data_IF_718815672883
#
_entry.id   IF_718815672883
#
_cell.length_a   1.000
_cell.length_b   1.000
_cell.length_c   1.000
_cell.angle_alpha   90.00
_cell.angle_beta   90.00
_cell.angle_gamma   90.00
#
_symmetry.space_group_name_H-M   'P 1'
#
loop_
_entity.id
_entity.type
_entity.pdbx_description
1 polymer ?
#
# COMPACT_ATOMS: atom_id res chain seq x y z
N UNK A 1 25.95 -2.15 -24.91
CA UNK A 1 25.01 -2.50 -23.51
C UNK A 1 24.03 -3.83 -24.44
N UNK A 2 25.02 -4.72 -23.74
CA UNK A 2 24.33 -6.39 -23.76
C UNK A 2 22.69 -6.47 -23.52
N UNK A 3 21.64 -6.53 -23.98
CA UNK A 3 20.60 -6.47 -23.88
C UNK A 3 20.25 -7.59 -22.85
N UNK A 4 19.32 -7.91 -21.82
CA UNK A 4 19.24 -9.12 -20.96
C UNK A 4 18.04 -9.42 -21.73
N UNK A 5 18.74 -10.73 -21.59
CA UNK A 5 17.38 -12.03 -22.31
C UNK A 5 15.94 -11.95 -21.26
N UNK A 6 15.02 -11.91 -22.36
CA UNK A 6 13.95 -12.03 -21.59
C UNK A 6 13.86 -13.56 -20.43
N UNK A 7 14.55 -14.59 -20.93
CA UNK A 7 14.43 -15.51 -20.45
C UNK A 7 15.47 -15.54 -19.21
N UNK A 8 15.98 -14.17 -19.24
CA UNK A 8 17.31 -13.88 -17.70
C UNK A 8 16.49 -13.36 -16.90
N UNK A 9 15.68 -12.57 -17.35
CA UNK A 9 14.83 -11.66 -16.28
C UNK A 9 13.11 -12.57 -16.21
N UNK A 10 13.15 -13.26 -16.65
CA UNK A 10 12.20 -14.04 -15.67
C UNK A 10 12.43 -15.14 -14.85
N UNK A 11 13.64 -15.81 -14.95
CA UNK A 11 14.67 -16.48 -13.60
C UNK A 11 14.73 -15.67 -12.76
N UNK A 12 15.83 -14.24 -12.91
CA UNK A 12 15.59 -13.32 -11.95
C UNK A 12 14.39 -13.14 -11.08
N UNK A 13 13.08 -12.73 -11.44
CA UNK A 13 12.10 -12.40 -10.84
C UNK A 13 11.68 -13.80 -9.79
N UNK A 14 12.02 -15.14 -10.62
CA UNK A 14 11.56 -16.25 -9.72
C UNK A 14 12.42 -16.28 -8.54
N UNK A 15 14.05 -16.25 -8.80
CA UNK A 15 14.57 -15.79 -7.54
C UNK A 15 14.30 -15.01 -6.81
N UNK A 16 13.87 -13.97 -7.02
CA UNK A 16 13.52 -12.70 -6.28
C UNK A 16 12.30 -13.55 -5.57
N UNK A 17 11.22 -13.80 -5.88
CA UNK A 17 9.62 -14.08 -5.61
C UNK A 17 10.14 -15.24 -4.43
N UNK A 18 11.06 -16.08 -4.83
CA UNK A 18 11.46 -17.18 -3.80
C UNK A 18 12.22 -16.68 -2.43
N UNK A 19 12.99 -15.28 -2.56
CA UNK A 19 13.65 -15.00 -1.50
C UNK A 19 12.83 -13.79 -0.91
N UNK A 20 12.00 -13.96 -0.96
CA UNK A 20 10.98 -12.55 -0.51
C UNK A 20 9.59 -13.23 -0.04
N UNK A 21 9.01 -14.65 -1.08
CA UNK A 21 7.76 -15.34 -0.49
C UNK A 21 8.28 -16.60 -0.67
N UNK A 22 9.00 -17.32 -0.24
CA UNK A 22 9.40 -18.76 -0.14
C UNK A 22 7.78 -19.67 -0.13
N UNK A 23 7.71 -20.34 -0.59
CA UNK A 23 6.98 -21.73 -0.54
C UNK A 23 5.45 -21.59 -0.81
N UNK A 24 5.30 -19.43 -0.84
CA UNK A 24 3.93 -19.00 -1.46
C UNK A 24 3.66 -19.47 -3.14
N UNK A 25 2.33 -19.16 -3.20
CA UNK A 25 1.84 -19.39 -4.28
C UNK A 25 1.40 -17.82 -5.58
N UNK A 26 1.45 -17.03 -4.48
CA UNK A 26 0.85 -15.28 -4.79
C UNK A 26 0.43 -14.59 -3.39
N UNK A 27 0.56 -12.84 -3.45
CA UNK A 27 0.19 -12.23 -2.32
C UNK A 27 -1.11 -12.81 -1.72
N UNK A 28 -1.65 -12.76 -0.77
CA UNK A 28 -2.72 -13.28 -0.18
C UNK A 28 -3.33 -12.35 0.44
N UNK A 29 -2.72 -10.78 -0.10
CA UNK A 29 -3.95 -10.16 0.32
C UNK A 29 -3.49 -9.65 1.83
N UNK A 30 -4.04 -8.41 2.99
CA UNK A 30 -4.12 -7.95 3.71
C UNK A 30 -5.51 -8.78 4.63
N UNK A 31 -6.21 -8.97 3.95
CA UNK A 31 -7.52 -9.76 4.53
C UNK A 31 -7.31 -10.87 5.30
N UNK A 32 -6.02 -11.87 4.61
CA UNK A 32 -5.62 -12.83 5.22
C UNK A 32 -4.60 -12.45 6.08
N UNK A 33 -3.69 -11.93 5.79
CA UNK A 33 -2.43 -11.81 7.31
C UNK A 33 -2.63 -10.04 7.82
N UNK A 34 -3.93 -10.03 7.69
CA UNK A 34 -3.78 -8.88 8.66
C UNK A 34 -3.44 -9.13 10.17
N UNK A 35 -2.31 -8.83 10.87
CA UNK A 35 -1.20 -9.11 12.16
C UNK A 35 -1.70 -8.54 13.47
N UNK A 36 -3.51 -8.69 13.09
CA UNK A 36 -3.74 -7.95 14.35
C UNK A 36 -4.93 -9.30 15.47
N UNK A 37 -4.88 -9.64 15.97
CA UNK A 37 -5.60 -10.43 16.71
C UNK A 37 -6.92 -9.92 17.65
N UNK A 38 -8.05 -9.71 17.76
CA UNK A 38 -9.39 -9.62 18.63
C UNK A 38 -9.47 -10.85 19.36
N UNK A 39 -9.33 -10.83 20.88
CA UNK A 39 -10.01 -11.99 21.92
C UNK A 39 -9.22 -13.35 21.44
N UNK A 40 -7.72 -13.10 20.99
CA UNK A 40 -7.01 -14.29 20.31
C UNK A 40 -6.94 -15.04 19.24
N UNK A 41 -8.43 -14.02 18.53
CA UNK A 41 -8.74 -15.13 17.27
C UNK A 41 -8.06 -14.03 16.39
N UNK A 42 -7.77 -14.55 14.71
CA UNK A 42 -7.09 -13.70 14.04
C UNK A 42 -7.88 -12.25 13.26
N UNK A 43 -7.92 -11.02 12.80
CA UNK A 43 -8.84 -10.63 12.27
C UNK A 43 -8.47 -10.98 10.81
N UNK A 44 -9.67 -10.84 10.20
CA UNK A 44 -9.98 -11.02 9.17
C UNK A 44 -11.28 -9.83 8.43
N UNK A 45 -10.77 -9.11 7.57
CA UNK A 45 -11.98 -8.35 7.08
C UNK A 45 -12.57 -8.97 5.80
N UNK A 46 -13.96 -8.68 6.71
CA UNK A 46 -14.95 -8.70 5.17
C UNK A 46 -15.48 -7.86 4.70
N UNK A 47 -15.21 -7.73 3.43
CA UNK A 47 -15.26 -6.95 2.36
C UNK A 47 -17.03 -6.57 2.11
N UNK A 48 -17.88 -7.51 2.56
CA UNK A 48 -19.19 -7.18 2.14
C UNK A 48 -19.78 -6.51 3.22
N UNK A 49 -18.51 -5.75 4.62
CA UNK A 49 -19.02 -4.71 5.62
C UNK A 49 -18.83 -3.51 4.88
N UNK A 50 -19.51 -2.79 4.82
CA UNK A 50 -18.53 -1.27 4.22
C UNK A 50 -17.38 -0.64 5.37
N UNK A 51 -18.13 -1.65 6.51
CA UNK A 51 -16.81 -1.19 7.69
C UNK A 51 -15.29 -1.03 7.58
N UNK A 52 -15.30 -2.49 6.67
CA UNK A 52 -13.94 -3.16 6.53
C UNK A 52 -13.40 -2.71 5.71
N UNK A 53 -14.47 -2.15 4.26
CA UNK A 53 -13.85 -1.18 3.58
C UNK A 53 -13.34 0.07 3.47
N UNK A 54 -14.40 0.79 4.88
CA UNK A 54 -13.21 1.92 5.28
C UNK A 54 -12.39 1.83 5.73
N UNK A 55 -11.53 0.53 6.90
CA UNK A 55 -10.37 0.19 7.09
C UNK A 55 -9.63 -0.32 6.45
N UNK A 56 -9.60 -0.59 5.30
CA UNK A 56 -8.59 -0.94 4.26
C UNK A 56 -8.48 0.40 3.49
N UNK A 57 -8.98 1.35 3.57
CA UNK A 57 -9.39 2.75 2.90
C UNK A 57 -8.14 3.14 3.57
N UNK A 58 -8.44 3.64 5.12
CA UNK A 58 -7.84 4.29 5.81
C UNK A 58 -6.41 3.56 6.21
N UNK A 59 -6.54 2.70 6.21
CA UNK A 59 -5.35 1.60 6.42
C UNK A 59 -4.27 2.21 4.82
N UNK A 60 -5.06 2.15 3.75
CA UNK A 60 -4.20 2.82 2.68
C UNK A 60 -3.49 4.26 2.69
N UNK A 61 -4.54 4.81 2.94
CA UNK A 61 -4.24 6.24 3.51
C UNK A 61 -2.97 6.35 4.50
N UNK A 62 -3.08 5.92 5.70
CA UNK A 62 -2.17 5.90 6.82
C UNK A 62 -0.44 5.59 6.10
N UNK A 63 -0.66 4.86 5.44
CA UNK A 63 0.84 3.81 4.80
C UNK A 63 1.53 4.81 3.86
N UNK A 64 -0.02 5.40 3.08
CA UNK A 64 0.65 6.35 2.35
C UNK A 64 1.44 7.67 2.97
N UNK A 65 1.66 7.75 4.37
CA UNK A 65 2.61 9.31 5.34
C UNK A 65 3.97 8.40 5.06
N UNK A 66 4.65 9.79 4.63
CA UNK A 66 6.34 9.33 4.56
C UNK A 66 6.68 9.29 5.73
N UNK A 67 7.42 7.86 6.14
CA UNK A 67 8.50 7.70 7.10
C UNK A 67 7.53 7.10 8.21
N UNK A 68 6.22 6.79 7.82
CA UNK A 68 5.40 6.37 8.81
C UNK A 68 5.24 4.68 8.52
N UNK A 69 5.38 4.32 9.98
CA UNK A 69 5.76 3.05 10.52
C UNK A 69 4.14 2.05 9.78
N UNK A 70 4.43 0.97 9.16
CA UNK A 70 3.79 0.26 8.84
C UNK A 70 2.28 -0.26 10.00
N UNK A 71 3.36 -0.40 11.32
CA UNK A 71 2.74 -1.06 12.30
C UNK A 71 1.49 0.32 13.02
N UNK A 72 2.20 1.58 12.94
CA UNK A 72 1.06 2.58 13.29
C UNK A 72 0.15 2.21 12.73
N UNK A 73 -0.07 2.51 11.17
CA UNK A 73 -1.34 2.10 10.61
C UNK A 73 -2.19 0.87 11.10
N UNK A 74 -1.44 -0.35 10.78
CA UNK A 74 -2.46 -1.46 11.37
C UNK A 74 -2.97 -1.09 12.89
N UNK A 75 -1.98 -0.78 13.50
CA UNK A 75 -2.87 -0.71 15.12
C UNK A 75 -3.66 0.73 15.13
N UNK A 76 -3.60 1.82 14.86
CA UNK A 76 -4.50 2.74 14.72
C UNK A 76 -5.73 1.92 14.00
N UNK A 77 -5.77 1.56 12.84
CA UNK A 77 -6.99 0.96 11.97
C UNK A 77 -7.58 -0.27 12.86
N UNK A 78 -7.01 -0.92 13.47
CA UNK A 78 -7.66 -2.11 14.53
C UNK A 78 -8.05 -1.93 15.85
N UNK A 79 -7.54 -0.86 16.41
CA UNK A 79 -8.39 -0.30 17.32
C UNK A 79 -9.60 0.83 16.81
N UNK A 80 -9.73 1.40 16.13
CA UNK A 80 -10.69 2.51 15.48
C UNK A 80 -11.55 0.99 14.95
N UNK A 81 -11.25 -0.06 14.23
CA UNK A 81 -12.56 -1.38 14.57
C UNK A 81 -12.76 -1.42 15.73
N UNK A 82 -11.72 -2.39 16.34
CA UNK A 82 -12.70 -2.84 18.11
C UNK A 82 -13.77 -1.44 18.75
N UNK A 83 -13.26 -0.51 18.54
CA UNK A 83 -13.53 0.90 19.35
C UNK A 83 -15.15 0.84 18.18
N UNK A 84 -15.49 0.29 17.51
CA UNK A 84 -16.62 0.78 16.28
C UNK A 84 -16.46 2.19 16.30
N UNK A 85 -15.53 2.76 15.21
CA UNK A 85 -15.26 4.17 14.90
C UNK A 85 -15.03 4.36 13.86
N UNK A 86 -15.25 3.38 12.87
CA UNK A 86 -14.71 3.16 11.46
C UNK A 86 -16.37 3.41 10.89
N UNK A 87 -16.51 5.10 10.86
CA UNK A 87 -17.60 5.78 10.17
C UNK A 87 -17.70 6.65 9.68
N UNK A 88 -17.47 6.97 8.20
CA UNK A 88 -17.39 8.18 7.32
C UNK A 88 -17.92 9.69 7.81
N UNK A 89 -19.17 9.53 7.95
CA UNK A 89 -19.90 10.66 8.35
C UNK A 89 -19.25 11.68 9.74
N UNK A 90 -18.81 10.66 10.81
CA UNK A 90 -18.22 11.31 12.22
C UNK A 90 -16.89 11.65 10.94
N UNK A 91 -16.25 10.36 10.69
CA UNK A 91 -14.70 11.38 10.13
C UNK A 91 -14.64 12.41 9.58
N UNK A 92 -15.60 12.97 8.56
CA UNK A 92 -15.99 13.95 7.68
C UNK A 92 -16.29 14.88 8.47
N UNK A 93 -16.42 14.82 10.06
CA UNK A 93 -17.06 15.90 10.22
C UNK A 93 -14.96 16.76 11.50
N UNK A 94 -15.25 17.70 11.33
CA UNK A 94 -14.33 18.55 12.29
C UNK A 94 -14.07 18.54 13.69
N UNK A 95 -15.97 18.72 14.32
CA UNK A 95 -15.70 18.60 15.74
C UNK A 95 -15.63 17.14 16.30
N UNK A 96 -15.68 16.36 15.33
CA UNK A 96 -15.65 14.80 15.65
C UNK A 96 -13.77 14.37 16.16
N UNK A 97 -13.21 14.71 14.73
CA UNK A 97 -11.63 15.07 15.35
C UNK A 97 -10.92 16.08 16.11
N UNK A 98 -11.50 17.15 16.56
CA UNK A 98 -11.29 17.98 18.11
C UNK A 98 -11.36 17.14 19.12
N UNK A 99 -12.56 16.28 19.02
CA UNK A 99 -12.91 15.48 20.58
C UNK A 99 -12.54 14.41 20.81
N UNK A 100 -11.60 13.94 19.70
CA UNK A 100 -10.58 12.75 19.86
C UNK A 100 -9.85 12.51 20.93
N UNK A 101 -9.54 11.89 21.52
CA UNK A 101 -8.31 11.59 22.62
C UNK A 101 -7.28 10.77 22.27
N UNK A 102 -6.27 11.40 21.56
CA UNK A 102 -5.32 11.04 21.15
C UNK A 102 -4.32 10.38 21.54
N UNK A 103 -4.61 10.63 22.73
CA UNK A 103 -3.10 9.94 23.91
C UNK A 103 -3.88 8.81 24.33
N UNK A 104 -5.81 8.94 24.18
CA UNK A 104 -6.14 7.38 24.69
C UNK A 104 -6.39 6.37 23.40
N UNK A 105 -5.82 6.99 21.89
CA UNK A 105 -6.61 6.18 21.07
C UNK A 105 -4.39 5.24 21.19
N UNK A 106 -3.63 6.37 21.32
CA UNK A 106 -1.96 5.86 21.34
C UNK A 106 -1.91 5.10 22.56
N UNK A 107 -2.72 5.12 23.44
CA UNK A 107 -2.42 4.04 24.19
C UNK A 107 -3.15 2.61 24.06
N UNK A 108 -4.76 2.51 23.71
CA UNK A 108 -5.34 1.83 22.83
C UNK A 108 -4.19 0.95 22.04
N UNK A 109 -3.74 1.63 20.97
CA UNK A 109 -2.85 1.01 19.88
C UNK A 109 -1.73 0.01 21.03
N UNK A 110 -1.03 1.09 21.61
CA UNK A 110 0.26 -0.18 22.47
C UNK A 110 -0.48 -1.20 22.82
N UNK A 111 -1.70 -0.92 23.55
CA UNK A 111 -2.12 -2.33 24.58
C UNK A 111 -2.56 -3.46 23.14
N UNK A 112 -2.97 -2.90 22.16
CA UNK A 112 -3.59 -3.92 21.11
C UNK A 112 -1.83 -5.01 20.62
N UNK A 113 -0.98 -4.26 20.23
CA UNK A 113 0.04 -4.34 20.50
C UNK A 113 0.75 -5.52 21.92
N UNK A 114 0.63 -5.14 22.77
CA UNK A 114 0.98 -5.71 23.87
C UNK A 114 0.51 -7.52 23.83
N UNK A 115 -0.44 -7.31 23.23
CA UNK A 115 -1.56 -8.74 22.98
C UNK A 115 -0.90 -9.24 21.39
N UNK A 116 -0.39 -9.27 20.47
CA UNK A 116 0.04 -9.52 19.41
C UNK A 116 1.67 -9.02 19.14
N UNK A 117 2.36 -10.25 19.47
CA UNK A 117 3.90 -10.26 19.40
C UNK A 117 4.53 -10.17 17.85
N UNK A 118 3.46 -10.24 17.44
CA UNK A 118 4.55 -9.92 15.85
C UNK A 118 4.18 -8.37 15.51
N UNK A 119 3.42 -7.40 16.02
CA UNK A 119 3.51 -6.37 15.45
C UNK A 119 4.36 -5.75 16.87
N UNK A 120 4.57 -6.04 18.17
CA UNK A 120 5.44 -6.12 19.29
C UNK A 120 6.72 -5.52 18.84
N UNK A 121 7.70 -6.49 17.94
CA UNK A 121 8.82 -6.46 17.91
C UNK A 121 9.61 -4.88 17.19
N UNK A 122 8.39 -3.78 16.91
CA UNK A 122 9.15 -2.87 16.28
C UNK A 122 8.97 -1.53 17.33
N UNK A 123 8.66 -1.63 18.31
CA UNK A 123 8.95 -0.49 19.38
C UNK A 123 7.30 0.08 20.04
N UNK A 124 7.28 1.19 20.33
CA UNK A 124 6.14 2.04 21.04
C UNK A 124 5.72 2.75 19.22
N UNK A 125 4.38 2.72 19.30
CA UNK A 125 3.26 3.29 18.15
C UNK A 125 2.95 4.52 18.76
N UNK A 126 2.57 5.55 18.05
CA UNK A 126 2.04 6.50 17.82
C UNK A 126 1.30 7.50 16.74
N UNK A 127 0.38 8.10 16.89
CA UNK A 127 0.00 9.10 15.68
C UNK A 127 0.40 10.32 15.23
N UNK A 128 0.96 10.11 14.05
CA UNK A 128 1.77 11.41 13.68
C UNK A 128 0.51 12.73 13.72
N UNK A 129 0.89 14.02 14.41
CA UNK A 129 0.43 14.68 14.64
C UNK A 129 0.22 16.28 12.95
N UNK A 130 -0.35 17.19 13.03
CA UNK A 130 -0.31 18.56 12.83
C UNK A 130 -0.90 18.05 11.42
N UNK A 131 -1.15 18.94 10.12
CA UNK A 131 -1.70 19.29 9.18
C UNK A 131 -1.44 18.38 8.17
N UNK A 132 -0.40 17.51 8.18
CA UNK A 132 -0.35 16.12 7.04
C UNK A 132 -0.26 15.53 7.86
N UNK A 133 -0.46 14.98 9.35
CA UNK A 133 -0.90 13.78 10.41
C UNK A 133 -2.22 13.13 10.00
N UNK A 134 -2.29 12.22 10.71
CA UNK A 134 -3.08 10.97 10.45
C UNK A 134 -4.28 11.31 10.43
N UNK A 135 -4.88 11.69 11.56
CA UNK A 135 -6.30 12.52 11.55
C UNK A 135 -7.19 13.22 10.09
N UNK A 136 -5.73 14.15 9.89
CA UNK A 136 -6.34 15.12 8.38
C UNK A 136 -6.43 14.64 7.35
N UNK A 137 -5.76 13.60 7.45
CA UNK A 137 -5.65 12.73 6.22
C UNK A 137 -6.74 11.90 6.56
N UNK A 138 -7.18 11.29 7.24
CA UNK A 138 -8.51 10.79 7.83
C UNK A 138 -9.65 11.64 7.14
N UNK A 139 -9.81 12.91 7.81
CA UNK A 139 -10.60 14.06 7.92
C UNK A 139 -11.06 13.76 6.15
N UNK A 140 -10.19 14.12 5.36
CA UNK A 140 -9.63 14.61 3.73
C UNK A 140 -10.33 13.24 3.26
N UNK A 141 -9.86 11.83 3.59
CA UNK A 141 -10.43 11.02 2.69
C UNK A 141 -12.04 10.40 2.83
N UNK A 142 -12.57 10.84 4.36
CA UNK A 142 -13.88 10.88 4.73
C UNK A 142 -14.28 11.60 3.61
N UNK A 143 -14.41 12.89 3.57
CA UNK A 143 -15.19 13.70 3.09
C UNK A 143 -15.06 13.73 1.59
N UNK A 144 -14.01 12.66 0.98
CA UNK A 144 -13.79 12.49 -0.36
C UNK A 144 -14.74 11.19 -1.07
N UNK A 145 -15.00 10.15 0.25
CA UNK A 145 -15.40 8.58 0.21
C UNK A 145 -16.58 8.45 -0.75
N UNK A 146 -17.61 10.27 -1.04
CA UNK A 146 -18.17 9.70 -1.96
C UNK A 146 -17.70 9.04 -3.70
N UNK A 147 -16.82 9.46 -3.79
CA UNK A 147 -16.19 9.48 -5.13
C UNK A 147 -15.06 7.88 -4.92
N UNK A 148 -14.82 8.16 -4.01
CA UNK A 148 -13.99 6.96 -3.85
C UNK A 148 -15.12 5.57 -4.12
N UNK A 149 -16.76 5.33 -3.30
CA UNK A 149 -17.30 4.83 -3.04
C UNK A 149 -17.50 4.61 -4.91
N UNK A 150 -17.92 5.70 -5.50
CA UNK A 150 -18.16 5.81 -7.29
C UNK A 150 -17.05 4.75 -7.92
N UNK A 151 -16.04 5.34 -7.54
CA UNK A 151 -14.90 4.65 -8.85
C UNK A 151 -14.27 3.36 -8.17
N UNK A 152 -14.36 2.49 -7.12
CA UNK A 152 -14.29 1.69 -6.74
C UNK A 152 -15.56 0.31 -6.70
N UNK A 153 -16.65 1.18 -6.91
CA UNK A 153 -18.30 0.36 -7.18
C UNK A 153 -18.27 0.28 -5.58
N UNK A 154 -18.15 0.54 -4.65
CA UNK A 154 -18.33 0.05 -3.30
C UNK A 154 -19.75 -0.70 -3.15
N UNK A 155 -20.92 0.28 -3.95
CA UNK A 155 -22.37 0.24 -3.24
C UNK A 155 -22.67 -1.27 -4.18
N UNK A 156 -21.82 -2.02 -5.19
CA UNK A 156 -22.13 -3.37 -6.31
C UNK A 156 -21.57 -4.19 -5.15
N UNK A 157 -19.88 -4.30 -4.63
CA UNK A 157 -19.17 -5.18 -3.62
C UNK A 157 -20.43 -5.47 -2.42
N UNK A 158 -20.53 -4.39 -1.60
CA UNK A 158 -21.78 -4.63 -0.25
C UNK A 158 -23.02 -5.13 -0.63
N UNK A 159 -23.61 -4.86 -2.06
CA UNK A 159 -24.44 -5.80 -2.70
C UNK A 159 -24.06 -7.38 -2.88
N UNK A 160 -22.79 -7.98 -2.67
CA UNK A 160 -22.56 -9.14 -2.95
C UNK A 160 -21.88 -9.86 -4.71
N UNK A 161 -22.48 -8.53 -5.35
CA UNK A 161 -21.47 -8.26 -6.69
C UNK A 161 -20.12 -8.13 -6.64
N UNK A 162 -19.55 -9.09 -7.83
CA UNK A 162 -17.79 -8.82 -7.95
C UNK A 162 -18.18 -7.65 -9.41
N UNK A 163 -17.73 -6.75 -9.02
CA UNK A 163 -17.85 -5.44 -10.18
C UNK A 163 -16.17 -5.48 -11.18
N UNK A 164 -16.53 -5.55 -12.37
CA UNK A 164 -15.53 -4.92 -13.57
C UNK A 164 -14.62 -3.65 -13.08
N UNK A 165 -13.71 -3.63 -12.56
CA UNK A 165 -13.21 -2.10 -12.84
C UNK A 165 -12.14 -2.10 -13.78
N UNK A 166 -12.28 -0.71 -14.54
CA UNK A 166 -11.23 -0.77 -16.20
C UNK A 166 -10.62 0.24 -15.78
N UNK A 167 -9.65 0.70 -16.86
CA UNK A 167 -8.63 1.58 -17.20
C UNK A 167 -8.46 2.91 -16.48
N UNK A 168 -9.98 3.18 -17.27
CA UNK A 168 -10.20 4.86 -16.30
C UNK A 168 -9.97 5.18 -14.87
N UNK A 169 -9.51 4.12 -14.60
CA UNK A 169 -9.45 4.55 -12.78
C UNK A 169 -8.01 5.35 -12.79
N UNK A 170 -7.10 4.97 -13.75
CA UNK A 170 -6.09 6.07 -13.63
C UNK A 170 -6.29 6.71 -13.55
N UNK A 171 -6.71 7.51 -14.45
CA UNK A 171 -6.85 9.52 -14.91
C UNK A 171 -7.88 9.56 -13.25
N UNK A 172 -8.72 8.73 -12.23
CA UNK A 172 -9.18 9.07 -11.05
C UNK A 172 -7.71 9.93 -10.26
N UNK A 173 -6.80 8.70 -10.38
CA UNK A 173 -5.43 8.61 -9.39
C UNK A 173 -4.89 10.29 -9.52
N UNK A 174 -5.13 10.84 -10.22
CA UNK A 174 -4.71 12.30 -10.08
C UNK A 174 -5.70 13.57 -9.89
N UNK A 175 -7.05 12.88 -9.48
CA UNK A 175 -8.14 13.53 -9.06
C UNK A 175 -7.64 14.47 -7.67
N UNK A 176 -8.02 15.96 -7.92
CA UNK A 176 -7.40 16.88 -6.52
C UNK A 176 -8.50 16.62 -5.26
N UNK A 177 -9.32 16.26 -5.73
CA UNK A 177 -10.37 15.36 -4.56
C UNK A 177 -9.49 14.34 -3.73
N UNK A 178 -8.06 13.46 -4.33
CA UNK A 178 -7.36 13.15 -3.43
C UNK A 178 -5.78 13.70 -3.42
N UNK A 179 -5.90 14.59 -3.81
CA UNK A 179 -4.66 15.75 -3.12
C UNK A 179 -4.49 16.19 -1.67
N UNK A 180 -3.15 15.75 -0.91
CA UNK A 180 -2.99 16.55 -0.01
C UNK A 180 -1.44 17.50 -0.36
N UNK A 181 -1.99 18.77 0.28
CA UNK A 181 -0.68 19.51 0.20
C UNK A 181 -0.09 18.96 1.47
N UNK A 182 1.29 18.51 0.92
CA UNK A 182 2.54 18.73 1.96
C UNK A 182 2.52 20.34 2.46
N UNK A 183 2.31 20.97 3.53
CA UNK A 183 2.96 21.81 4.24
C UNK A 183 4.21 21.53 4.63
N UNK A 184 5.48 22.58 4.35
CA UNK A 184 6.71 22.44 4.85
C UNK A 184 6.39 23.68 6.21
N UNK A 185 7.64 23.49 6.90
CA UNK A 185 7.88 24.97 8.08
C UNK A 185 7.51 26.27 7.31
N UNK A 186 6.58 26.42 8.23
CA UNK A 186 5.51 28.20 7.17
C UNK A 186 4.63 27.80 6.42
N UNK A 187 3.85 26.96 6.64
CA UNK A 187 2.74 26.57 5.66
C UNK A 187 2.97 26.32 3.95
N UNK A 188 3.74 26.77 3.70
CA UNK A 188 4.25 27.11 2.23
C UNK A 188 4.06 25.26 1.59
N UNK A 189 3.30 25.27 0.72
CA UNK A 189 3.43 23.68 -0.45
C UNK A 189 5.04 23.49 -0.72
N UNK A 190 4.78 22.09 -0.09
CA UNK A 190 6.11 21.82 -0.92
C UNK A 190 5.90 20.85 -1.70
N UNK A 191 5.00 20.12 -2.15
CA UNK A 191 4.85 18.68 -2.75
C UNK A 191 3.80 18.66 -2.32
N UNK A 192 2.52 18.16 -3.51
CA UNK A 192 1.11 17.36 -3.54
C UNK A 192 1.34 16.22 -3.50
N UNK A 193 0.78 15.27 -2.38
CA UNK A 193 0.74 14.25 -2.14
C UNK A 193 -0.60 13.42 -2.52
N UNK A 194 -0.38 12.32 -3.22
CA UNK A 194 -1.69 11.54 -3.18
C UNK A 194 -2.04 11.13 -2.10
N UNK A 195 -3.65 11.12 -1.40
CA UNK A 195 -4.04 11.09 -0.66
C UNK A 195 -3.89 9.51 -0.25
N UNK A 196 -4.57 8.60 -1.41
CA UNK A 196 -4.57 7.18 -1.49
C UNK A 196 -3.78 6.30 -2.55
N UNK A 197 -3.30 5.84 -1.69
CA UNK A 197 -3.04 4.44 -2.91
C UNK A 197 -4.20 3.79 -3.87
N UNK A 198 -4.45 4.18 -4.52
CA UNK A 198 -5.75 3.19 -5.35
C UNK A 198 -5.29 1.99 -6.18
N UNK A 199 -4.44 2.01 -6.32
CA UNK A 199 -3.96 0.22 -6.77
C UNK A 199 -3.56 -0.52 -5.52
N UNK A 200 -2.87 -0.32 -4.64
CA UNK A 200 -3.31 -0.53 -3.01
C UNK A 200 -4.38 -1.39 -2.61
N UNK A 201 -5.38 -0.39 -2.54
CA UNK A 201 -6.60 -1.01 -2.28
C UNK A 201 -7.65 -2.04 -3.65
N UNK A 202 -7.08 -1.52 -4.70
CA UNK A 202 -7.46 -2.39 -5.65
C UNK A 202 -6.75 -3.91 -5.85
N UNK A 203 -5.58 -3.72 -5.37
CA UNK A 203 -5.04 -5.19 -5.20
C UNK A 203 -5.55 -6.20 -3.95
N UNK A 204 -5.94 -5.47 -2.90
CA UNK A 204 -6.48 -5.72 -1.40
C UNK A 204 -7.87 -6.69 -1.94
N UNK A 205 -8.81 -6.08 -2.19
CA UNK A 205 -9.93 -5.99 -3.03
C UNK A 205 -9.56 -7.14 -3.85
N UNK A 206 -9.13 -6.95 -4.91
CA UNK A 206 -9.11 -8.03 -5.92
C UNK A 206 -8.16 -9.61 -5.10
N UNK A 207 -7.44 -9.71 -4.20
CA UNK A 207 -6.89 -10.24 -3.42
C UNK A 207 -7.68 -10.98 -2.78
N UNK A 208 -9.15 -10.65 -2.33
CA UNK A 208 -10.36 -10.74 -1.58
C UNK A 208 -11.04 -11.19 -2.59
N UNK A 209 -11.25 -11.41 -3.93
CA UNK A 209 -12.01 -11.89 -4.67
C UNK A 209 -13.25 -11.36 -4.93
N UNK A 210 -13.06 -9.66 -4.53
CA UNK A 210 -14.32 -9.15 -4.66
C UNK A 210 -14.92 -8.25 -5.35
N UNK A 211 -13.42 -8.02 -6.16
CA UNK A 211 -13.97 -7.20 -7.39
C UNK A 211 -13.13 -7.93 -8.38
N UNK A 212 -13.12 -7.61 -10.03
CA UNK A 212 -12.27 -7.97 -11.10
C UNK A 212 -12.10 -7.12 -11.66
N UNK A 213 -10.30 -6.98 -11.33
CA UNK A 213 -9.26 -5.66 -12.11
C UNK A 213 -7.96 -6.48 -13.20
N UNK A 214 -7.32 -5.59 -14.05
CA UNK A 214 -6.15 -6.65 -14.43
C UNK A 214 -5.05 -6.16 -13.14
N UNK A 215 -4.28 -7.29 -13.06
CA UNK A 215 -2.82 -7.35 -12.07
C UNK A 215 -2.54 -5.92 -12.26
N UNK A 216 -1.71 -5.51 -13.42
CA UNK A 216 -0.77 -4.01 -13.73
C UNK A 216 -1.78 -3.41 -13.27
N UNK A 217 -3.38 -3.31 -12.66
CA UNK A 217 -3.66 -1.99 -11.80
C UNK A 217 -3.54 -2.23 -10.95
N UNK A 218 -2.97 -2.85 -10.13
CA UNK A 218 -2.89 -3.03 -8.89
C UNK A 218 -1.37 -2.56 -8.08
N UNK A 219 -0.46 -2.91 -9.17
CA UNK A 219 0.49 -1.87 -8.87
C UNK A 219 1.19 -0.89 -8.81
N UNK A 220 2.20 -0.07 -7.90
CA UNK A 220 2.35 1.56 -7.04
C UNK A 220 4.03 1.12 -7.74
N UNK A 221 4.03 1.21 -9.22
CA UNK A 221 5.76 1.05 -9.09
C UNK A 221 6.50 2.56 -8.74
N UNK A 222 6.72 2.99 -7.66
CA UNK A 222 6.97 3.93 -7.20
C UNK A 222 8.94 3.92 -7.22
N UNK A 223 8.98 5.57 -6.67
CA UNK A 223 10.97 5.33 -7.11
C UNK A 223 11.29 4.42 -6.53
N UNK A 224 11.47 3.13 -5.34
CA UNK A 224 12.05 2.19 -5.01
C UNK A 224 11.92 1.37 -6.13
N UNK A 225 10.93 0.82 -6.19
CA UNK A 225 10.59 -0.42 -7.70
C UNK A 225 11.43 0.06 -8.79
N UNK A 226 11.15 1.52 -8.79
CA UNK A 226 11.49 1.44 -10.44
C UNK A 226 13.33 1.67 -10.15
N UNK A 227 13.29 2.36 -9.21
CA UNK A 227 15.07 2.10 -8.79
C UNK A 227 15.73 0.34 -8.93
N UNK A 228 15.02 -0.61 -8.44
CA UNK A 228 15.45 -1.76 -8.63
C UNK A 228 15.12 -2.54 -9.81
N UNK A 229 14.06 -1.83 -10.52
CA UNK A 229 14.08 -2.53 -11.80
C UNK A 229 15.07 -1.67 -12.80
N UNK A 230 15.43 -0.85 -12.59
CA UNK A 230 16.90 -0.17 -13.45
C UNK A 230 17.90 -0.65 -13.14
N UNK A 231 18.26 -1.19 -12.02
CA UNK A 231 19.90 -2.05 -11.32
C UNK A 231 19.41 -3.58 -11.93
N UNK A 232 18.30 -4.36 -11.81
CA UNK A 232 18.41 -5.65 -12.40
C UNK A 232 18.33 -5.16 -14.09
N UNK A 233 17.67 -4.14 -14.79
CA UNK A 233 17.45 -4.47 -15.95
C UNK A 233 16.23 -4.39 -16.87
N UNK A 234 15.31 -4.47 -15.62
CA UNK A 234 14.27 -4.10 -16.68
C UNK A 234 13.95 -2.97 -17.47
N UNK A 235 12.93 -2.98 -18.62
CA UNK A 235 12.83 -2.47 -19.64
C UNK A 235 12.00 -1.05 -19.19
N UNK A 236 12.18 -0.24 -18.43
CA UNK A 236 11.27 0.79 -17.39
C UNK A 236 11.06 1.80 -18.36
N UNK A 237 9.39 2.17 -17.71
CA UNK A 237 9.83 3.55 -18.46
C UNK A 237 10.02 5.21 -16.96
N UNK A 238 11.34 6.07 -17.02
CA UNK A 238 12.00 6.96 -16.31
C UNK A 238 10.87 7.94 -15.90
N UNK A 239 9.93 8.20 -16.77
CA UNK A 239 8.94 9.50 -16.70
C UNK A 239 8.11 8.75 -15.72
N UNK A 240 7.47 10.61 -15.21
CA UNK A 240 6.92 10.26 -13.74
C UNK A 240 4.83 9.96 -14.31
N UNK A 241 4.79 10.11 -15.70
CA UNK A 241 3.55 9.96 -16.15
C UNK A 241 2.74 9.10 -16.09
N UNK A 242 1.09 8.74 -16.26
CA UNK A 242 0.38 7.80 -16.16
C UNK A 242 0.82 6.88 -17.15
N UNK A 243 1.16 7.01 -18.38
CA UNK A 243 1.25 6.13 -19.06
C UNK A 243 2.54 5.16 -18.69
N UNK A 244 4.02 5.82 -17.93
CA UNK A 244 4.90 5.33 -17.80
C UNK A 244 4.59 4.59 -16.46
N UNK A 245 3.89 4.78 -15.53
CA UNK A 245 3.52 3.91 -14.25
C UNK A 245 2.27 2.44 -14.63
N UNK A 246 1.56 3.06 -15.68
CA UNK A 246 0.86 1.78 -16.27
C UNK A 246 1.92 0.45 -17.22
N UNK A 247 2.96 1.56 -18.00
CA UNK A 247 3.76 0.79 -18.75
C UNK A 247 4.59 -0.56 -17.72
N UNK A 248 5.36 0.42 -16.63
CA UNK A 248 5.99 -0.39 -15.37
C UNK A 248 4.79 -1.43 -14.67
N UNK A 249 3.97 -0.88 -14.47
CA UNK A 249 3.18 -2.31 -13.89
C UNK A 249 2.90 -3.15 -14.87
N UNK A 250 2.77 -3.13 -16.22
CA UNK A 250 2.45 -4.03 -17.16
C UNK A 250 3.73 -5.11 -16.90
N UNK A 251 5.18 -4.57 -17.14
CA UNK A 251 6.31 -5.02 -16.71
C UNK A 251 6.07 -6.20 -15.36
N UNK A 252 6.04 -5.35 -14.34
CA UNK A 252 5.55 -6.08 -12.84
C UNK A 252 4.72 -7.58 -12.75
N UNK A 253 4.05 -6.84 -13.24
CA UNK A 253 2.51 -7.82 -13.76
C UNK A 253 3.19 -9.34 -14.53
N UNK A 254 3.36 -8.77 -15.50
CA UNK A 254 4.35 -9.92 -16.81
C UNK A 254 5.31 -11.25 -15.91
N UNK A 255 6.13 -9.94 -14.97
CA UNK A 255 7.07 -11.34 -14.32
C UNK A 255 6.93 -11.88 -13.54
N UNK A 256 6.13 -10.88 -11.98
CA UNK A 256 5.83 -11.34 -10.65
C UNK A 256 3.91 -11.60 -10.21
N UNK A 257 3.53 -11.71 -11.50
CA UNK A 257 1.82 -12.25 -11.55
C UNK A 257 1.42 -11.53 -10.14
N UNK A 258 0.77 -12.58 -9.57
CA UNK A 258 0.28 -12.33 -7.90
C UNK A 258 0.50 -11.61 -7.06
N UNK A 259 2.13 -11.94 -7.29
CA UNK A 259 3.37 -10.65 -6.48
C UNK A 259 2.86 -9.42 -6.47
N UNK A 260 2.54 -8.87 -7.97
CA UNK A 260 2.23 -7.32 -7.75
C UNK A 260 3.93 -6.99 -7.69
N UNK A 261 4.23 -5.89 -7.19
CA UNK A 261 5.17 -5.02 -6.79
C UNK A 261 5.60 -5.31 -5.31
N UNK A 262 5.62 -6.38 -4.49
CA UNK A 262 5.77 -6.03 -3.38
C UNK A 262 7.40 -7.26 -3.14
N UNK A 263 7.53 -7.94 -4.17
CA UNK A 263 8.96 -8.80 -4.17
C UNK A 263 9.78 -7.58 -4.33
N UNK A 264 9.60 -6.85 -5.11
CA UNK A 264 10.66 -5.55 -5.65
C UNK A 264 11.26 -4.60 -4.67
N UNK A 265 9.44 -4.51 -3.46
CA UNK A 265 9.91 -3.50 -2.76
C UNK A 265 10.80 -4.55 -1.46
N UNK A 266 10.33 -5.55 -1.27
CA UNK A 266 11.16 -6.51 -0.45
C UNK A 266 12.52 -6.38 -0.33
N UNK A 267 12.84 -6.87 -2.30
CA UNK A 267 14.28 -6.71 -2.22
C UNK A 267 15.49 -5.50 -2.39
N UNK A 268 14.76 -4.69 -2.59
CA UNK A 268 14.94 -2.86 -2.19
C UNK A 268 15.20 -2.90 -0.93
N UNK A 269 14.60 -3.00 -0.41
CA UNK A 269 14.73 -2.92 1.55
C UNK A 269 16.11 -3.69 1.56
N UNK A 270 16.08 -5.09 1.13
CA UNK A 270 17.39 -5.61 1.76
C UNK A 270 18.29 -5.77 0.99
N UNK A 271 18.25 -5.18 0.07
CA UNK A 271 19.37 -5.28 -1.35
C UNK A 271 20.52 -4.46 -0.79
N UNK A 272 22.13 -4.78 -0.40
CA UNK A 272 22.91 -3.72 0.26
C UNK A 272 23.34 -2.77 -1.01
N UNK A 273 22.45 -1.59 -0.99
CA UNK A 273 22.80 -0.52 -2.36
C UNK A 273 24.20 0.33 -2.82
N UNK A 274 24.89 0.24 -1.49
CA UNK A 274 26.21 0.51 -1.65
C UNK A 274 27.34 0.12 -1.55
N UNK A 275 27.25 -1.37 -1.72
CA UNK A 275 28.40 -2.36 -2.10
C UNK A 275 27.53 -3.74 -2.91
N UNK A 276 27.35 -3.64 -4.55
CA UNK A 276 26.67 -4.35 -5.09
C UNK A 276 28.56 -4.85 -5.63
N UNK A 277 29.14 -5.65 -5.20
CA UNK A 277 30.46 -6.35 -4.92
C UNK A 277 30.56 -7.42 -4.22
N UNK A 278 29.61 -7.92 -3.48
CA UNK A 278 29.25 -9.12 -2.87
C UNK A 278 28.63 -10.34 -4.11
N UNK A 279 29.53 -11.45 -4.47
CA UNK A 279 29.19 -12.70 -4.97
C UNK A 279 27.87 -13.39 -4.36
N UNK A 280 27.84 -13.10 -3.03
CA UNK A 280 26.55 -13.40 -2.45
C UNK A 280 25.24 -13.56 -2.58
N UNK A 281 25.22 -12.29 -3.52
CA UNK A 281 23.98 -11.92 -3.51
C UNK A 281 23.55 -13.28 -5.19
N UNK A 282 22.24 -13.93 -5.27
CA UNK A 282 21.74 -14.37 -5.65
C UNK A 282 21.77 -14.48 -7.16
N UNK A 283 21.34 -12.97 -7.04
CA UNK A 283 21.18 -12.34 -8.83
C UNK A 283 22.08 -11.50 -9.30
N UNK A 284 23.06 -11.39 -8.46
CA UNK A 284 24.39 -10.27 -8.58
C UNK A 284 25.23 -10.60 -9.81
N UNK A 285 25.28 -11.76 -10.52
CA UNK A 285 25.88 -11.53 -11.56
C UNK A 285 24.80 -11.20 -13.18
N UNK A 286 23.47 -11.16 -12.76
CA UNK A 286 22.32 -10.49 -13.81
C UNK A 286 21.94 -8.90 -13.52
N UNK A 287 22.83 -8.55 -12.85
CA UNK A 287 22.48 -7.06 -12.42
C UNK A 287 23.02 -6.23 -13.36
N UNK A 288 22.60 -5.19 -14.17
CA UNK A 288 22.73 -4.39 -15.73
C UNK A 288 23.78 -3.71 -14.80
N UNK A 289 24.31 -3.14 -14.03
CA UNK A 289 25.08 -2.16 -13.22
C UNK A 289 26.66 -2.61 -13.13
N UNK A 290 26.49 -3.99 -13.65
CA UNK A 290 27.69 -4.87 -14.10
C UNK A 290 28.22 -5.04 -15.17
N UNK A 291 27.78 -4.08 -16.01
CA UNK A 291 27.83 -4.20 -17.06
C UNK A 291 28.64 -2.53 -17.79
N UNK A 292 28.96 -1.88 -16.64
CA UNK A 292 29.65 -0.61 -16.51
C UNK A 292 30.99 -0.64 -16.36
#
# INVERSE_FOLDING_TARGET
MSQILESDLKKISEIIIEITFPNTRGYGGWFKAFPVRFNKEPFQFDFKNEKDIIALIFLATIWNIDRYKWENAVGLVGVLHNENMLNIKEWSSRSFINKLDKKLLENEMNNLIMNNKDLGKRGHLFIKNGADGVFERLYKISCAYDYLKYILKIEDILKGNKPQINLTIFNDFDNEKLKIDSKGRYGKIRKQLLKVKIPLILRELKCAGVIEIDDKYCCVPDTRVREIMAIIGYPQKDNIDINSVIKNSEIISKYFGTYYDLPLFDFYDNCPRTNCKEEKCEIYKYCAQKIK
#
